data_IF_404577589138
#
_entry.id   IF_404577589138
#
_cell.length_a   1.000
_cell.length_b   1.000
_cell.length_c   1.000
_cell.angle_alpha   90.00
_cell.angle_beta   90.00
_cell.angle_gamma   90.00
#
_symmetry.space_group_name_H-M   'P 1'
#
loop_
_entity.id
_entity.type
_entity.pdbx_description
1 polymer ?
#
# COMPACT_ATOMS: atom_id res chain seq x y z
N UNK A 1 9.58 -1.41 28.52
CA UNK A 1 8.24 -0.69 28.89
C UNK A 1 8.20 0.65 29.09
N UNK A 2 9.23 1.55 29.82
CA UNK A 2 8.97 2.83 30.36
C UNK A 2 9.56 3.60 29.23
N UNK A 3 10.33 3.71 28.42
CA UNK A 3 10.40 4.14 27.08
C UNK A 3 9.38 4.16 26.40
N UNK A 4 8.41 3.59 26.08
CA UNK A 4 7.14 3.00 25.13
C UNK A 4 6.39 4.21 25.87
N UNK A 5 6.14 3.73 27.40
CA UNK A 5 4.98 4.97 28.10
C UNK A 5 5.81 6.24 27.85
N UNK A 6 7.11 6.35 27.79
CA UNK A 6 7.59 7.71 27.62
C UNK A 6 7.59 8.50 25.78
N UNK A 7 7.46 7.55 25.15
CA UNK A 7 7.59 7.64 23.55
C UNK A 7 5.82 8.26 23.51
N UNK A 8 4.68 7.30 23.89
CA UNK A 8 3.50 7.65 24.00
C UNK A 8 3.33 8.82 24.78
N UNK A 9 3.54 9.36 25.71
CA UNK A 9 3.54 10.15 26.28
C UNK A 9 3.67 11.20 25.56
N UNK A 10 4.70 11.40 24.77
CA UNK A 10 5.53 12.53 23.75
C UNK A 10 4.41 12.34 22.80
N UNK A 11 4.11 11.28 21.99
CA UNK A 11 3.14 11.33 20.60
C UNK A 11 1.67 11.89 21.20
N UNK A 12 1.19 11.57 22.29
CA UNK A 12 -0.06 12.37 23.07
C UNK A 12 0.33 13.40 23.30
N UNK A 13 1.00 14.03 23.54
CA UNK A 13 0.82 15.65 24.20
C UNK A 13 1.48 16.37 22.85
N UNK A 14 2.35 15.80 21.89
CA UNK A 14 2.78 16.14 20.59
C UNK A 14 1.48 16.66 19.66
N UNK A 15 0.23 15.52 19.91
CA UNK A 15 -0.83 15.54 18.99
C UNK A 15 -2.21 16.48 19.61
N UNK A 16 -1.65 16.84 20.91
CA UNK A 16 -2.67 17.82 21.94
C UNK A 16 -4.18 17.29 21.87
N UNK A 17 -4.14 16.70 22.25
CA UNK A 17 -5.69 15.54 21.64
C UNK A 17 -6.77 16.36 22.74
N UNK A 18 -6.68 17.14 23.84
CA UNK A 18 -7.36 17.89 24.27
C UNK A 18 -7.49 18.96 24.14
N UNK A 19 -6.81 19.91 23.26
CA UNK A 19 -6.86 21.13 22.03
C UNK A 19 -7.89 20.65 21.44
N UNK A 20 -7.79 19.39 20.59
CA UNK A 20 -8.24 18.83 19.49
C UNK A 20 -9.83 18.64 19.92
N UNK A 21 -10.00 18.08 21.04
CA UNK A 21 -11.40 17.69 21.77
C UNK A 21 -11.97 19.03 21.85
N UNK A 22 -11.57 20.02 22.61
CA UNK A 22 -12.34 21.18 22.44
C UNK A 22 -12.40 22.25 21.04
N UNK A 23 -11.39 21.83 19.73
CA UNK A 23 -11.94 22.58 18.74
C UNK A 23 -12.83 21.56 18.00
N UNK A 24 -13.25 20.47 18.21
CA UNK A 24 -13.83 19.88 17.60
C UNK A 24 -15.28 19.80 17.77
N UNK A 25 -16.34 20.71 17.25
CA UNK A 25 -17.60 20.47 17.80
C UNK A 25 -18.13 19.32 17.42
N UNK A 26 -19.40 18.90 17.79
CA UNK A 26 -20.00 17.84 16.84
C UNK A 26 -20.51 17.78 15.52
N UNK A 27 -20.43 19.43 15.11
CA UNK A 27 -20.56 19.39 13.56
C UNK A 27 -19.54 19.42 12.74
N UNK A 28 -18.27 19.50 13.31
CA UNK A 28 -16.88 19.97 12.92
C UNK A 28 -16.85 18.40 12.74
N UNK A 29 -16.81 17.05 13.29
CA UNK A 29 -17.02 16.14 13.65
C UNK A 29 -17.43 15.19 12.41
N UNK A 30 -18.67 15.93 12.40
CA UNK A 30 -19.36 14.80 11.27
C UNK A 30 -19.35 15.62 9.65
N UNK A 31 -18.66 17.15 9.34
CA UNK A 31 -18.16 17.29 8.50
C UNK A 31 -16.70 16.59 8.32
N UNK A 32 -16.20 16.60 9.30
CA UNK A 32 -14.43 15.76 9.09
C UNK A 32 -15.04 14.37 8.40
N UNK A 33 -15.84 13.23 9.06
CA UNK A 33 -16.32 12.30 8.95
C UNK A 33 -16.39 12.41 7.33
N UNK A 34 -17.57 12.98 7.20
CA UNK A 34 -17.73 13.12 5.73
C UNK A 34 -16.59 13.19 4.64
N UNK A 35 -15.52 14.09 5.17
CA UNK A 35 -14.67 14.68 4.23
C UNK A 35 -13.94 13.52 4.19
N UNK A 36 -13.86 12.72 4.70
CA UNK A 36 -12.74 11.30 5.38
C UNK A 36 -13.57 10.03 4.27
N UNK A 37 -14.88 9.91 4.29
CA UNK A 37 -15.29 9.31 3.62
C UNK A 37 -15.28 9.54 2.30
N UNK A 38 -15.63 10.77 1.95
CA UNK A 38 -15.69 11.13 0.35
C UNK A 38 -14.23 10.49 -0.29
N UNK A 39 -12.93 10.99 0.68
CA UNK A 39 -11.59 10.70 0.61
C UNK A 39 -11.55 9.47 0.58
N UNK A 40 -11.89 8.90 0.77
CA UNK A 40 -11.68 7.15 0.71
C UNK A 40 -12.20 6.10 -0.37
N UNK A 41 -13.79 7.40 -0.63
CA UNK A 41 -14.56 7.08 -1.51
C UNK A 41 -13.86 6.89 -3.41
N UNK A 42 -13.03 8.11 -3.30
CA UNK A 42 -12.56 9.10 -4.05
C UNK A 42 -11.38 8.22 -4.48
N UNK A 43 -10.50 7.56 -3.85
CA UNK A 43 -9.37 6.99 -3.23
C UNK A 43 -9.89 5.56 -4.13
N UNK A 44 -11.06 4.50 -3.78
CA UNK A 44 -11.42 3.41 -4.31
C UNK A 44 -12.42 3.71 -5.74
N UNK A 45 -12.71 4.68 -6.54
CA UNK A 45 -13.02 4.84 -7.20
C UNK A 45 -12.05 5.53 -8.18
N UNK A 46 -11.43 6.35 -8.11
CA UNK A 46 -9.36 6.53 -8.98
C UNK A 46 -8.82 5.36 -9.42
N UNK A 47 -8.35 4.58 -8.31
CA UNK A 47 -8.32 3.02 -8.71
C UNK A 47 -8.66 1.90 -9.62
N UNK A 48 -10.03 2.35 -10.42
CA UNK A 48 -11.19 1.65 -11.23
C UNK A 48 -10.34 2.00 -12.53
N UNK A 49 -9.79 3.42 -12.57
CA UNK A 49 -8.95 3.87 -14.03
C UNK A 49 -8.29 3.00 -14.54
N UNK A 50 -7.82 1.97 -13.58
CA UNK A 50 -6.18 1.13 -14.28
C UNK A 50 -6.53 0.45 -13.65
N UNK A 51 -6.27 -1.02 -14.62
CA UNK A 51 -6.61 -2.61 -14.63
C UNK A 51 -5.71 -2.87 -13.72
N UNK A 52 -4.54 -2.51 -13.36
CA UNK A 52 -3.43 -3.05 -12.40
C UNK A 52 -3.61 -2.91 -11.18
N UNK A 53 -4.52 -0.92 -10.61
CA UNK A 53 -4.76 -0.82 -9.65
C UNK A 53 -5.77 -1.80 -9.45
N UNK A 54 -7.03 -1.43 -9.90
CA UNK A 54 -8.19 -2.29 -9.31
C UNK A 54 -8.13 -3.94 -9.06
N UNK A 55 -7.38 -4.56 -9.76
CA UNK A 55 -6.26 -5.95 -9.72
C UNK A 55 -5.99 -5.93 -8.35
N UNK A 56 -4.71 -5.53 -8.14
CA UNK A 56 -3.83 -5.18 -6.42
C UNK A 56 -4.88 -4.60 -5.55
N UNK A 57 -5.74 -3.80 -5.60
CA UNK A 57 -6.37 -3.31 -4.66
C UNK A 57 -8.25 -4.17 -4.23
N UNK A 58 -8.16 -5.15 -5.61
CA UNK A 58 -9.65 -5.88 -5.26
C UNK A 58 -9.87 -6.75 -3.96
N UNK A 59 -8.81 -7.00 -3.03
CA UNK A 59 -9.52 -7.30 -1.77
C UNK A 59 -8.22 -7.01 -0.69
N UNK A 60 -7.98 -7.37 0.85
CA UNK A 60 -6.77 -7.20 1.30
C UNK A 60 -6.03 -7.99 0.89
N UNK A 61 -6.03 -9.28 1.00
CA UNK A 61 -4.66 -10.08 0.55
C UNK A 61 -3.80 -9.30 -0.72
N UNK A 62 -4.84 -9.26 -1.72
CA UNK A 62 -3.56 -8.59 -2.64
C UNK A 62 -3.35 -7.32 -2.45
N UNK A 63 -4.09 -6.24 -1.82
CA UNK A 63 -3.37 -4.72 -0.86
C UNK A 63 -1.98 -5.83 -0.66
N UNK A 64 -2.06 -6.20 0.65
CA UNK A 64 -1.11 -6.58 1.59
C UNK A 64 0.42 -6.75 0.67
N UNK A 65 -0.22 -7.48 -0.34
CA UNK A 65 1.13 -8.30 -1.28
C UNK A 65 1.94 -7.58 -1.80
N UNK A 66 0.80 -6.65 -2.72
CA UNK A 66 1.03 -5.49 -3.54
C UNK A 66 2.06 -4.38 -2.34
N UNK A 67 1.83 -4.42 -1.61
CA UNK A 67 2.56 -3.37 -0.70
C UNK A 67 3.75 -3.87 0.04
N UNK A 68 4.02 -5.14 0.23
CA UNK A 68 4.99 -5.49 0.48
C UNK A 68 5.88 -5.36 -0.72
N UNK A 69 5.75 -6.03 -2.00
CA UNK A 69 6.60 -5.55 -3.24
C UNK A 69 6.47 -4.31 -3.67
N UNK A 70 5.65 -3.68 -3.76
CA UNK A 70 6.44 -1.94 -3.88
C UNK A 70 7.21 -1.84 -2.79
N UNK A 71 6.63 -1.74 -1.27
CA UNK A 71 8.23 -1.24 -0.59
C UNK A 71 9.16 -1.66 -0.80
N UNK A 72 9.67 -2.84 -0.99
CA UNK A 72 10.81 -3.55 -0.85
C UNK A 72 11.82 -3.02 -2.53
N UNK A 73 10.87 -2.82 -3.63
CA UNK A 73 11.26 -2.07 -4.75
C UNK A 73 11.77 -0.78 -4.24
N UNK A 74 11.17 -0.05 -3.60
CA UNK A 74 11.53 1.37 -2.82
C UNK A 74 12.50 1.34 -2.59
N UNK A 75 12.92 0.43 -1.43
CA UNK A 75 14.17 0.26 -0.32
C UNK A 75 15.13 -0.62 -0.81
N UNK A 76 15.17 -1.26 -2.43
CA UNK A 76 16.24 -1.75 -3.15
C UNK A 76 16.33 -3.00 -2.40
N UNK A 77 15.27 -3.96 -1.89
CA UNK A 77 15.76 -4.97 -1.40
C UNK A 77 14.90 -5.91 -2.37
N UNK A 78 15.49 -6.90 -1.93
CA UNK A 78 15.28 -7.70 -2.58
C UNK A 78 13.86 -8.76 -2.09
N UNK A 79 12.87 -9.40 -3.24
CA UNK A 79 11.75 -9.96 -1.76
C UNK A 79 11.50 -11.39 -2.78
N UNK A 80 11.00 -12.17 -2.03
CA UNK A 80 10.39 -13.61 -3.21
C UNK A 80 9.25 -14.22 -2.17
N UNK A 81 8.58 -14.92 -2.65
CA UNK A 81 7.34 -15.51 -2.34
C UNK A 81 7.53 -16.36 -0.96
N UNK A 82 8.40 -16.33 -0.83
CA UNK A 82 9.00 -17.36 0.75
C UNK A 82 9.07 -16.55 1.90
N UNK A 83 9.50 -14.94 1.46
CA UNK A 83 9.39 -13.94 2.40
C UNK A 83 8.23 -13.34 2.39
N UNK A 84 7.27 -13.32 1.29
CA UNK A 84 6.36 -12.60 1.60
C UNK A 84 5.26 -13.22 2.68
N UNK A 85 5.25 -14.84 2.67
CA UNK A 85 4.63 -16.10 3.47
C UNK A 85 5.15 -15.69 4.86
N UNK A 86 6.34 -15.81 4.84
CA UNK A 86 6.56 -15.47 6.60
C UNK A 86 6.42 -13.70 7.37
N UNK A 87 5.70 -13.02 6.56
CA UNK A 87 5.36 -11.59 6.84
C UNK A 87 4.46 -11.78 6.50
N UNK A 88 3.31 -12.56 5.93
CA UNK A 88 1.85 -12.07 5.73
C UNK A 88 1.34 -14.02 6.33
N UNK A 89 1.75 -13.92 7.49
CA UNK A 89 1.37 -15.27 8.56
C UNK A 89 -0.11 -15.75 7.94
N UNK A 90 -1.18 -15.09 7.81
CA UNK A 90 -2.58 -15.08 7.78
C UNK A 90 -2.84 -16.15 6.86
N UNK A 91 -2.49 -16.07 5.83
CA UNK A 91 -2.94 -16.59 4.55
C UNK A 91 -1.52 -17.56 4.29
N UNK A 92 -1.76 -19.42 3.40
CA UNK A 92 -1.04 -19.92 2.96
C UNK A 92 0.12 -19.26 1.98
N UNK A 93 1.45 -20.13 1.99
CA UNK A 93 2.26 -20.25 0.87
C UNK A 93 1.26 -20.37 -0.52
N UNK A 94 0.43 -21.19 -0.80
CA UNK A 94 -0.44 -21.25 -1.89
C UNK A 94 -0.64 -20.44 -2.22
N UNK A 95 -1.78 -19.29 -1.58
CA UNK A 95 -2.84 -18.46 -1.58
C UNK A 95 -1.54 -17.39 -2.05
N UNK A 96 -0.70 -16.92 -1.38
CA UNK A 96 0.60 -16.29 -2.06
C UNK A 96 0.56 -16.10 -3.07
N UNK A 97 1.51 -17.43 -3.23
CA UNK A 97 1.80 -17.67 -4.68
C UNK A 97 1.20 -17.73 -5.80
N UNK A 98 -0.33 -17.81 -5.52
CA UNK A 98 -1.24 -17.94 -6.50
C UNK A 98 -1.54 -16.28 -7.08
N UNK A 99 -1.30 -15.63 -6.25
CA UNK A 99 -1.73 -13.53 -6.51
C UNK A 99 -0.56 -13.36 -6.61
N UNK A 100 0.56 -13.81 -6.43
CA UNK A 100 2.10 -13.27 -6.97
C UNK A 100 1.69 -13.95 -8.56
N UNK A 101 1.79 -15.09 -9.30
CA UNK A 101 1.60 -15.50 -10.15
C UNK A 101 0.90 -14.99 -11.05
N UNK A 102 -0.26 -14.62 -10.55
CA UNK A 102 -1.25 -14.14 -11.18
C UNK A 102 -0.83 -12.67 -11.97
N UNK A 103 0.00 -11.92 -11.00
CA UNK A 103 0.21 -10.88 -11.20
C UNK A 103 1.68 -10.28 -12.10
N UNK A 104 2.48 -11.93 -12.05
CA UNK A 104 3.16 -12.24 -13.70
C UNK A 104 2.73 -12.42 -14.57
N UNK A 105 1.84 -12.89 -14.54
CA UNK A 105 1.28 -13.12 -16.03
C UNK A 105 -0.04 -12.28 -16.36
N UNK A 106 -0.33 -11.57 -15.37
CA UNK A 106 -0.50 -10.44 -16.46
C UNK A 106 0.37 -8.97 -16.12
N UNK A 107 1.40 -9.10 -16.22
CA UNK A 107 2.21 -8.13 -16.19
C UNK A 107 2.54 -7.30 -15.29
N UNK A 108 1.99 -7.34 -13.94
CA UNK A 108 1.94 -6.57 -12.84
C UNK A 108 3.05 -6.62 -12.03
N UNK A 109 3.92 -7.59 -11.95
CA UNK A 109 4.93 -8.14 -11.40
C UNK A 109 5.72 -8.52 -12.52
N UNK A 110 7.07 -8.69 -12.02
CA UNK A 110 8.28 -9.29 -13.00
C UNK A 110 9.40 -9.74 -11.94
N UNK A 111 9.86 -10.94 -12.49
CA UNK A 111 10.82 -11.36 -12.02
C UNK A 111 12.18 -10.85 -12.56
N UNK A 112 13.41 -10.22 -11.76
CA UNK A 112 14.83 -9.94 -12.00
C UNK A 112 15.72 -10.83 -11.66
N UNK A 113 16.68 -11.08 -12.60
CA UNK A 113 17.65 -11.84 -12.30
C UNK A 113 18.15 -10.94 -11.77
N UNK A 114 19.64 -11.57 -10.98
CA UNK A 114 20.35 -10.62 -10.27
C UNK A 114 21.62 -9.43 -11.12
N UNK A 115 21.37 -9.63 -12.43
CA UNK A 115 22.26 -8.93 -13.66
C UNK A 115 20.59 -7.67 -13.52
N UNK A 116 19.58 -7.82 -13.13
CA UNK A 116 18.29 -6.58 -12.95
C UNK A 116 17.46 -6.66 -14.09
N UNK A 117 17.91 -7.35 -15.07
CA UNK A 117 16.95 -8.14 -16.50
C UNK A 117 15.97 -9.06 -16.50
N UNK A 118 15.20 -8.40 -16.83
CA UNK A 118 13.33 -9.55 -16.83
C UNK A 118 13.48 -11.18 -17.14
N UNK A 119 13.41 -11.57 -16.14
CA UNK A 119 13.56 -12.69 -16.36
C UNK A 119 12.23 -14.17 -16.41
N UNK A 120 12.07 -14.76 -17.65
CA UNK A 120 11.23 -15.55 -17.57
C UNK A 120 11.13 -17.25 -16.39
N UNK A 121 12.69 -17.50 -15.83
CA UNK A 121 13.14 -18.26 -15.73
C UNK A 121 12.56 -18.31 -13.95
N UNK A 122 11.73 -19.53 -13.70
CA UNK A 122 11.12 -19.65 -12.28
C UNK A 122 12.22 -19.90 -11.34
N UNK A 123 13.99 -20.10 -11.55
CA UNK A 123 14.66 -20.26 -10.31
C UNK A 123 15.16 -19.08 -9.88
N UNK A 124 14.97 -17.92 -10.22
CA UNK A 124 14.98 -16.42 -10.41
C UNK A 124 13.58 -16.17 -9.71
N UNK A 125 13.85 -15.10 -8.21
CA UNK A 125 12.99 -15.06 -7.70
C UNK A 125 12.42 -13.80 -7.45
N UNK A 126 13.37 -13.05 -7.38
CA UNK A 126 13.59 -11.35 -7.04
C UNK A 126 11.99 -10.62 -7.67
N UNK A 127 11.05 -10.70 -7.09
CA UNK A 127 10.08 -10.19 -7.33
C UNK A 127 9.85 -8.32 -7.34
N UNK A 128 9.45 -7.79 -8.53
CA UNK A 128 9.28 -6.21 -8.68
C UNK A 128 7.81 -5.94 -9.37
N UNK A 129 7.61 -4.70 -9.03
CA UNK A 129 6.43 -4.16 -9.55
C UNK A 129 7.27 -3.85 -11.19
N UNK A 130 6.03 -3.96 -11.86
CA UNK A 130 6.46 -3.54 -13.63
C UNK A 130 5.92 -2.14 -13.66
N UNK A 131 6.73 -1.51 -14.47
CA UNK A 131 7.02 -0.23 -15.49
C UNK A 131 5.52 0.53 -15.40
N UNK A 132 4.67 -0.61 -15.24
CA UNK A 132 3.10 -0.03 -15.99
C UNK A 132 2.23 0.14 -14.67
N UNK A 133 2.44 -0.72 -13.46
CA UNK A 133 1.69 -0.73 -12.60
C UNK A 133 2.42 0.66 -11.50
N UNK A 134 3.82 0.61 -11.00
CA UNK A 134 4.78 1.69 -10.99
C UNK A 134 3.72 3.12 -11.49
N UNK A 135 4.09 3.07 -12.55
CA UNK A 135 3.55 4.57 -13.72
C UNK A 135 1.85 4.75 -13.04
N UNK A 136 1.42 3.69 -13.10
CA UNK A 136 -0.30 3.84 -12.66
C UNK A 136 -0.48 4.07 -10.64
N UNK A 137 0.52 3.72 -10.54
CA UNK A 137 0.34 3.89 -8.82
C UNK A 137 0.57 5.58 -8.78
N UNK A 138 1.96 5.87 -9.47
CA UNK A 138 2.31 7.23 -9.17
C UNK A 138 1.49 8.09 -9.56
N UNK A 139 0.36 7.68 -10.54
CA UNK A 139 -0.11 8.67 -11.08
C UNK A 139 -1.79 8.83 -10.01
N UNK A 140 -1.77 7.61 -9.94
CA UNK A 140 -3.20 7.51 -8.53
C UNK A 140 -2.64 8.38 -7.32
N UNK A 141 -1.29 8.53 -6.79
CA UNK A 141 -0.49 9.13 -5.78
C UNK A 141 -0.74 10.23 -6.12
N UNK A 142 -0.44 10.92 -7.32
CA UNK A 142 -0.70 12.39 -7.67
C UNK A 142 -2.05 12.67 -7.61
N UNK A 143 -2.90 12.30 -7.78
CA UNK A 143 -4.14 12.70 -8.01
C UNK A 143 -5.05 12.39 -6.23
N UNK A 144 -4.40 11.73 -5.62
CA UNK A 144 -4.54 11.45 -4.44
C UNK A 144 -4.24 12.97 -3.19
N UNK A 145 -2.93 12.97 -3.87
CA UNK A 145 -2.10 14.07 -2.86
C UNK A 145 -2.78 15.20 -3.42
N UNK A 146 -2.50 15.84 -4.74
CA UNK A 146 -3.67 16.50 -5.21
C UNK A 146 -4.92 16.91 -4.80
N UNK A 147 -5.94 16.03 -4.32
CA UNK A 147 -7.05 16.30 -3.71
C UNK A 147 -6.85 16.63 -2.03
N UNK A 148 -5.76 15.92 -1.33
CA UNK A 148 -5.54 16.28 0.25
C UNK A 148 -4.99 17.40 0.23
N UNK A 149 -4.06 17.96 -0.83
CA UNK A 149 -3.87 19.76 -0.92
C UNK A 149 -4.70 20.89 -0.75
N UNK A 150 -5.77 20.21 -1.53
CA UNK A 150 -6.99 21.31 -1.50
C UNK A 150 -8.19 21.50 -0.44
N UNK A 151 -8.16 20.14 0.24
CA UNK A 151 -8.78 19.79 1.39
C UNK A 151 -8.17 20.17 2.78
N UNK A 152 -7.13 20.66 2.94
CA UNK A 152 -6.48 20.13 3.73
C UNK A 152 -5.19 21.31 3.64
#
# INVERSE_FOLDING_TARGET
>A
MEEQKLRDKRILANLNLDKIKHKITEDSFKTLGTEISNFIHFVYETRKKSTSLNRCFANIKRVKIFLLIFHANESGKEIYKEEIAKIITEYSYKTIAKIVDDGIEKNFFVLLSPDGKVSKDGKIKNIRPSEDLITDFLNLSIEVWSRLEKKF
#
